data_IF_012533444277
#
_entry.id   IF_012533444277
#
_cell.length_a   1.000
_cell.length_b   1.000
_cell.length_c   1.000
_cell.angle_alpha   90.00
_cell.angle_beta   90.00
_cell.angle_gamma   90.00
#
_symmetry.space_group_name_H-M   'P 1'
#
loop_
_entity.id
_entity.type
_entity.pdbx_description
1 polymer ?
#
# COMPACT_ATOMS: atom_id res chain seq x y z
N UNK A 1 7.60 4.40 21.43
CA UNK A 1 6.12 4.02 21.50
C UNK A 1 6.82 2.56 21.65
N UNK A 2 5.86 1.50 21.50
CA UNK A 2 5.88 -0.02 21.66
C UNK A 2 5.77 -0.91 20.58
N UNK A 3 6.83 -0.30 19.40
CA UNK A 3 6.92 -1.14 17.87
C UNK A 3 7.79 -2.14 18.13
N UNK A 4 6.91 -3.40 18.07
CA UNK A 4 7.49 -4.87 18.32
C UNK A 4 6.90 -5.42 19.45
N UNK A 5 6.01 -5.18 20.20
CA UNK A 5 4.49 -5.88 20.72
C UNK A 5 2.89 -5.33 21.12
N UNK A 6 2.08 -6.09 21.53
CA UNK A 6 0.64 -5.22 21.46
C UNK A 6 0.17 -5.14 19.92
N UNK A 7 -0.90 -4.81 20.02
CA UNK A 7 -1.78 -4.51 19.12
C UNK A 7 -2.04 -3.18 18.01
N UNK A 8 -1.23 -2.29 18.08
CA UNK A 8 -1.22 -1.02 17.68
C UNK A 8 0.40 -1.02 17.01
N UNK A 9 0.35 -0.59 15.69
CA UNK A 9 1.95 -0.36 15.18
C UNK A 9 1.47 1.37 15.04
N UNK A 10 2.66 2.20 16.01
CA UNK A 10 2.65 3.59 15.76
C UNK A 10 3.11 4.42 14.35
N UNK A 11 2.10 5.32 14.64
CA UNK A 11 2.69 6.71 13.54
C UNK A 11 3.35 7.45 14.39
N UNK A 12 5.03 7.29 14.03
CA UNK A 12 6.27 8.10 14.84
C UNK A 12 6.39 9.84 14.44
N UNK A 13 5.00 10.09 13.23
CA UNK A 13 5.38 11.17 12.82
C UNK A 13 3.87 11.87 12.92
N UNK A 14 3.01 11.32 13.16
CA UNK A 14 1.40 12.14 13.63
C UNK A 14 0.69 11.12 14.39
N UNK A 15 -0.68 10.79 14.22
CA UNK A 15 -1.52 10.36 14.57
C UNK A 15 -2.20 8.75 14.04
N UNK A 16 -1.88 8.74 12.99
CA UNK A 16 -2.63 7.74 12.03
C UNK A 16 -2.14 6.32 12.26
N UNK A 17 -1.61 6.06 13.75
CA UNK A 17 -1.48 4.56 14.54
C UNK A 17 -2.16 3.60 13.60
N UNK A 18 -1.02 2.81 13.08
CA UNK A 18 -2.21 1.40 12.66
C UNK A 18 -2.66 0.60 13.79
N UNK A 19 -4.30 0.19 14.03
CA UNK A 19 -5.12 -0.67 15.00
C UNK A 19 -4.52 -2.87 14.28
N UNK A 20 -4.18 -3.49 14.56
CA UNK A 20 -3.72 -4.27 14.29
C UNK A 20 -4.88 -5.74 14.42
N UNK A 21 -5.08 -6.12 13.25
CA UNK A 21 -6.53 -7.50 13.25
C UNK A 21 -5.99 -8.81 12.91
N UNK A 22 -6.43 -9.79 13.21
CA UNK A 22 -6.63 -11.19 13.42
C UNK A 22 -5.28 -11.86 12.99
N UNK A 23 -4.61 -11.71 14.39
CA UNK A 23 -3.43 -12.32 14.24
C UNK A 23 -2.15 -11.89 13.41
N UNK A 24 -1.48 -10.82 13.49
CA UNK A 24 -0.69 -9.70 12.66
C UNK A 24 -0.06 -9.67 14.19
N UNK A 25 1.74 -10.52 13.85
CA UNK A 25 2.55 -10.72 14.41
C UNK A 25 3.59 -9.85 14.41
N UNK A 26 4.25 -9.36 15.38
CA UNK A 26 5.35 -8.79 15.33
C UNK A 26 6.82 -9.52 15.47
N UNK A 27 7.40 -9.62 14.29
CA UNK A 27 8.60 -10.55 13.97
C UNK A 27 10.17 -9.45 13.98
N UNK A 28 10.76 -9.91 14.54
CA UNK A 28 12.62 -9.05 14.54
C UNK A 28 13.02 -9.59 13.43
N UNK A 29 13.53 -8.76 12.46
CA UNK A 29 14.43 -8.66 11.74
C UNK A 29 15.65 -8.33 11.77
N UNK A 30 16.98 -9.03 11.99
CA UNK A 30 17.90 -8.68 12.24
C UNK A 30 18.63 -7.18 11.49
N UNK A 31 18.31 -7.15 10.54
CA UNK A 31 18.84 -5.38 9.50
C UNK A 31 17.34 -4.78 9.88
N UNK A 32 16.46 -4.67 9.24
CA UNK A 32 15.37 -3.77 9.66
C UNK A 32 14.58 -3.80 10.85
N UNK A 33 14.83 -4.41 12.07
CA UNK A 33 14.28 -4.45 13.52
C UNK A 33 12.70 -5.46 13.62
N UNK A 34 12.28 -4.47 14.15
CA UNK A 34 10.73 -5.01 14.33
C UNK A 34 9.72 -4.66 13.07
N UNK A 35 9.04 -5.86 12.72
CA UNK A 35 8.15 -5.85 11.37
C UNK A 35 7.27 -6.24 11.61
N UNK A 36 5.87 -6.14 10.85
CA UNK A 36 4.60 -6.79 11.08
C UNK A 36 4.66 -8.62 9.96
N UNK A 37 4.59 -9.48 10.57
CA UNK A 37 3.96 -11.18 9.94
C UNK A 37 2.51 -10.65 9.98
N UNK A 38 1.72 -11.10 8.66
CA UNK A 38 0.55 -11.05 7.94
C UNK A 38 0.42 -12.57 7.71
N UNK A 39 -0.84 -13.40 7.93
CA UNK A 39 -1.10 -14.45 7.94
C UNK A 39 -1.53 -15.40 6.88
N UNK A 40 -1.39 -14.58 5.65
CA UNK A 40 -1.90 -14.55 4.19
C UNK A 40 -2.91 -14.62 4.02
N UNK A 41 -4.47 -14.92 5.54
CA UNK A 41 -5.51 -14.98 5.07
C UNK A 41 -6.60 -14.01 5.03
N UNK A 42 -6.34 -13.50 6.47
CA UNK A 42 -7.19 -12.22 6.68
C UNK A 42 -6.65 -11.32 8.07
N UNK A 43 -5.10 -11.63 8.33
CA UNK A 43 -4.66 -10.68 9.14
C UNK A 43 -3.74 -9.26 8.20
N UNK A 44 -4.15 -7.97 8.89
CA UNK A 44 -4.43 -6.53 8.51
C UNK A 44 -3.89 -5.57 9.42
N UNK A 45 -3.19 -4.22 8.93
CA UNK A 45 -3.17 -2.92 9.95
C UNK A 45 -4.24 -2.21 9.48
N UNK A 46 -4.98 -1.30 9.94
CA UNK A 46 -5.78 -0.24 9.81
C UNK A 46 -5.33 1.03 10.31
N UNK A 47 -4.65 1.59 9.27
CA UNK A 47 -4.02 2.82 9.97
C UNK A 47 -5.21 4.11 9.75
N UNK A 48 -6.55 4.10 9.42
CA UNK A 48 -7.37 4.53 9.77
C UNK A 48 -8.52 5.62 8.29
N UNK A 49 -9.15 5.44 7.92
CA UNK A 49 -10.79 5.58 7.09
C UNK A 49 -10.52 6.73 6.05
N UNK A 50 -9.30 7.76 6.52
CA UNK A 50 -9.43 9.07 5.43
C UNK A 50 -7.39 8.97 5.46
N UNK A 51 -6.72 8.46 5.58
CA UNK A 51 -5.37 8.21 6.05
C UNK A 51 -4.61 9.20 4.42
N UNK A 52 -4.56 7.99 3.27
CA UNK A 52 -4.64 8.58 2.17
C UNK A 52 -5.47 10.18 2.25
N UNK A 53 -4.72 11.35 2.06
CA UNK A 53 -5.65 12.49 1.44
C UNK A 53 -6.32 12.54 -0.03
N UNK A 54 -7.37 13.08 -0.26
CA UNK A 54 -7.38 13.14 -1.66
C UNK A 54 -6.74 13.42 -2.40
N UNK A 55 -6.40 12.55 -3.85
CA UNK A 55 -5.17 12.89 -4.51
C UNK A 55 -5.78 13.49 -5.56
N UNK A 56 -5.47 14.89 -6.28
CA UNK A 56 -5.81 15.29 -7.22
C UNK A 56 -4.78 15.42 -7.92
N UNK A 57 -4.90 15.92 -9.50
CA UNK A 57 -3.18 16.31 -10.25
C UNK A 57 -2.26 16.69 -9.60
N UNK A 58 -2.79 18.23 -8.61
CA UNK A 58 -1.46 19.08 -8.15
C UNK A 58 -1.13 18.15 -6.67
N UNK A 59 -1.12 16.82 -6.42
CA UNK A 59 -1.26 16.10 -5.19
C UNK A 59 0.18 15.24 -5.78
N UNK A 60 1.39 16.05 -5.09
CA UNK A 60 2.57 14.58 -5.26
C UNK A 60 2.57 13.96 -4.03
N UNK A 61 3.24 12.92 -4.32
CA UNK A 61 3.68 11.75 -3.50
C UNK A 61 4.43 11.28 -3.46
N UNK A 62 5.26 10.56 -1.99
CA UNK A 62 6.14 9.43 -2.34
C UNK A 62 5.76 8.41 -1.56
N UNK A 63 5.29 6.80 -1.45
CA UNK A 63 4.84 5.57 -0.78
C UNK A 63 6.28 4.61 -0.72
N UNK A 64 6.69 4.91 0.54
CA UNK A 64 8.08 3.66 0.75
C UNK A 64 8.10 2.66 1.20
N UNK A 65 8.25 1.73 1.04
CA UNK A 65 7.79 0.16 1.87
C UNK A 65 8.71 -0.76 1.68
N UNK A 66 9.07 -1.35 2.83
CA UNK A 66 9.85 -3.13 2.62
C UNK A 66 9.03 -3.93 2.76
N UNK A 67 8.71 -4.75 2.08
CA UNK A 67 7.73 -6.09 1.83
C UNK A 67 8.73 -7.26 1.45
N UNK A 68 8.52 -8.64 2.68
CA UNK A 68 9.26 -9.62 1.66
C UNK A 68 7.61 -10.25 1.94
N UNK A 69 7.31 -10.98 0.36
CA UNK A 69 6.75 -12.01 -0.53
C UNK A 69 6.69 -13.29 0.01
N UNK A 70 6.38 -13.29 1.23
CA UNK A 70 6.68 -15.32 1.01
C UNK A 70 5.43 -15.97 -0.05
N UNK A 71 5.13 -15.45 -1.14
CA UNK A 71 4.24 -16.36 -1.50
C UNK A 71 2.46 -16.44 -1.10
N UNK A 72 1.72 -16.48 -2.72
CA UNK A 72 0.48 -16.23 -2.17
C UNK A 72 -0.25 -16.84 -3.37
N UNK A 73 -1.69 -17.45 -3.55
CA UNK A 73 -2.30 -17.89 -5.07
C UNK A 73 -2.71 -16.51 -5.74
N UNK A 74 -3.18 -15.10 -5.04
CA UNK A 74 -3.62 -14.24 -5.62
C UNK A 74 -2.89 -12.78 -5.68
N UNK A 75 -3.84 -12.06 -5.90
CA UNK A 75 -3.10 -10.71 -6.36
C UNK A 75 -3.85 -9.34 -4.93
N UNK A 76 -3.38 -9.63 -3.86
CA UNK A 76 -4.01 -9.15 -2.24
C UNK A 76 -3.22 -7.65 -2.54
N UNK A 77 -3.42 -7.21 -1.39
CA UNK A 77 -3.57 -5.75 -1.37
C UNK A 77 -2.20 -5.49 -0.38
N UNK A 78 -1.47 -5.42 -0.62
CA UNK A 78 0.13 -5.37 0.78
C UNK A 78 -0.03 -4.19 1.17
N UNK A 79 -0.74 -2.86 0.13
CA UNK A 79 -0.61 -1.42 1.11
C UNK A 79 -2.03 -1.04 0.32
N UNK A 80 -2.49 0.34 0.76
CA UNK A 80 -3.64 0.80 0.20
C UNK A 80 -5.05 0.09 0.60
N UNK A 81 -6.02 0.83 -0.47
CA UNK A 81 -6.96 -0.04 -0.37
C UNK A 81 -7.69 -0.16 -1.59
N UNK A 82 -8.98 -0.71 -1.50
CA UNK A 82 -9.88 -1.24 -2.53
C UNK A 82 -11.26 -0.75 -2.33
N UNK A 83 -11.86 -0.75 -1.21
CA UNK A 83 -12.94 -0.59 -1.11
C UNK A 83 -12.84 1.35 -0.06
N UNK A 84 -14.07 2.32 0.00
CA UNK A 84 -14.31 3.05 0.74
C UNK A 84 -14.16 2.86 1.87
N UNK A 85 -14.68 3.82 2.90
CA UNK A 85 -14.57 3.53 4.81
C UNK A 85 -15.67 2.73 5.04
N UNK A 86 -16.63 2.81 4.13
CA UNK A 86 -18.09 1.54 4.54
C UNK A 86 -17.58 0.10 4.03
N UNK A 87 -16.80 0.00 3.44
CA UNK A 87 -16.65 -1.45 3.43
C UNK A 87 -17.07 -1.60 1.98
N UNK A 88 -17.66 -0.89 0.51
CA UNK A 88 -18.24 -0.97 -0.07
C UNK A 88 -17.21 -0.25 -1.07
N UNK A 89 -17.64 -0.20 -2.67
CA UNK A 89 -16.54 0.40 -3.68
C UNK A 89 -17.46 1.96 -3.38
N UNK A 90 -16.46 2.93 -3.96
CA UNK A 90 -16.69 3.97 -4.08
C UNK A 90 -17.64 3.91 -5.77
N UNK A 91 -18.01 4.81 -6.22
CA UNK A 91 -18.73 5.45 -7.29
C UNK A 91 -19.12 6.85 -7.99
N UNK A 92 -18.23 6.97 -8.94
CA UNK A 92 -16.90 5.88 -9.47
C UNK A 92 -16.43 5.45 -8.39
N UNK A 93 -15.95 3.96 -9.30
CA UNK A 93 -15.26 3.29 -8.79
C UNK A 93 -13.51 4.02 -8.34
N UNK A 94 -13.08 4.07 -7.54
CA UNK A 94 -11.63 4.53 -7.24
C UNK A 94 -10.85 3.84 -5.94
N UNK A 95 -9.85 4.02 -6.28
CA UNK A 95 -8.86 3.26 -5.19
C UNK A 95 -7.24 3.59 -5.12
N UNK A 96 -6.22 3.58 -4.31
CA UNK A 96 -4.83 3.68 -4.70
C UNK A 96 -4.18 1.91 -3.85
N UNK A 97 -3.76 1.00 -4.18
CA UNK A 97 -2.85 0.04 -3.59
C UNK A 97 -2.04 -0.59 -4.56
N UNK A 98 -1.36 -1.13 -3.65
CA UNK A 98 0.25 -1.88 -3.96
C UNK A 98 -0.26 -3.17 -4.03
N UNK A 99 0.28 -3.92 -5.26
CA UNK A 99 0.02 -5.48 -4.93
C UNK A 99 1.07 -6.31 -5.66
N UNK A 100 1.20 -7.33 -5.48
CA UNK A 100 2.54 -8.34 -6.05
C UNK A 100 2.66 -8.34 -7.63
N UNK A 101 1.69 -7.52 -8.46
CA UNK A 101 1.38 -7.80 -9.53
C UNK A 101 2.04 -6.41 -10.22
N UNK A 102 1.01 -5.14 -9.32
CA UNK A 102 0.62 -4.27 -10.08
C UNK A 102 0.40 -3.00 -9.03
N UNK A 103 0.62 -1.64 -9.21
CA UNK A 103 0.37 -0.73 -8.50
C UNK A 103 -1.01 0.07 -9.15
N UNK A 104 -1.47 -0.38 -8.29
CA UNK A 104 -3.16 0.21 -9.16
C UNK A 104 -3.56 1.95 -8.42
N UNK A 105 -3.72 2.69 -9.61
CA UNK A 105 -4.75 3.97 -9.25
C UNK A 105 -5.99 4.12 -10.03
N UNK A 106 -7.21 3.79 -9.28
CA UNK A 106 -8.16 3.72 -10.14
C UNK A 106 -8.83 5.14 -9.65
N UNK A 107 -9.33 5.78 -11.08
CA UNK A 107 -10.07 6.59 -10.95
C UNK A 107 -11.03 6.52 -11.99
N UNK A 108 -12.41 7.31 -11.75
CA UNK A 108 -13.07 7.88 -12.63
C UNK A 108 -13.56 6.65 -13.48
N UNK A 109 -13.56 5.42 -12.36
CA UNK A 109 -14.06 4.01 -12.53
C UNK A 109 -13.17 3.01 -13.27
N UNK A 110 -11.88 3.61 -13.52
CA UNK A 110 -11.05 2.82 -14.36
C UNK A 110 -9.80 2.31 -13.89
N UNK A 111 -8.58 1.85 -14.14
CA UNK A 111 -7.58 1.73 -13.63
C UNK A 111 -6.29 2.58 -14.62
N UNK A 112 -6.77 3.61 -14.96
CA UNK A 112 -6.41 4.43 -15.67
C UNK A 112 -4.70 4.80 -15.62
N UNK A 113 -4.26 4.48 -14.57
CA UNK A 113 -3.02 5.29 -13.68
C UNK A 113 -2.25 3.82 -13.23
N UNK A 114 -2.77 2.59 -13.41
CA UNK A 114 -1.96 1.49 -13.20
C UNK A 114 -0.93 1.73 -13.31
N UNK A 115 0.03 1.55 -12.87
CA UNK A 115 1.59 0.92 -12.73
C UNK A 115 1.97 -0.17 -13.28
N UNK A 116 1.96 -0.89 -14.73
CA UNK A 116 2.64 -2.35 -14.47
C UNK A 116 4.15 -2.36 -14.70
N UNK A 117 4.60 -3.87 -14.17
CA UNK A 117 5.82 -4.21 -13.91
C UNK A 117 5.81 -5.67 -13.32
N UNK A 118 6.61 -6.46 -13.43
CA UNK A 118 7.01 -7.93 -13.37
C UNK A 118 6.99 -8.37 -11.90
N UNK A 119 5.99 -9.60 -12.46
CA UNK A 119 5.31 -10.71 -11.07
C UNK A 119 6.38 -10.35 -10.16
N UNK A 120 6.19 -10.57 -9.08
CA UNK A 120 7.09 -11.33 -7.90
C UNK A 120 7.48 -12.79 -7.79
N UNK A 121 8.78 -12.59 -7.57
CA UNK A 121 9.34 -14.29 -7.00
C UNK A 121 8.99 -14.45 -5.44
N UNK A 122 8.15 -14.86 -5.08
CA UNK A 122 7.97 -15.18 -3.77
C UNK A 122 9.44 -16.11 -3.23
N UNK A 123 9.47 -15.77 -1.58
CA UNK A 123 10.65 -16.18 -1.13
C UNK A 123 11.80 -15.58 -1.35
N UNK A 124 12.02 -14.30 -2.53
CA UNK A 124 13.37 -13.71 -2.70
C UNK A 124 14.00 -12.89 -1.54
N UNK A 125 13.24 -13.08 -1.00
CA UNK A 125 13.78 -11.80 0.03
C UNK A 125 12.92 -10.33 0.52
N UNK A 126 13.45 -9.47 0.68
CA UNK A 126 12.90 -8.17 1.28
C UNK A 126 13.32 -7.53 -0.16
N UNK A 127 12.27 -6.72 -0.51
CA UNK A 127 12.34 -5.60 -1.61
C UNK A 127 11.80 -4.54 -0.97
N UNK A 128 12.65 -3.31 -1.21
CA UNK A 128 12.01 -1.93 -0.90
C UNK A 128 11.69 -1.61 -1.88
N UNK A 129 10.29 -1.04 -1.89
CA UNK A 129 9.08 -0.47 -2.86
C UNK A 129 8.90 1.20 -2.96
N UNK A 130 8.96 1.08 -4.25
CA UNK A 130 8.64 3.22 -4.01
C UNK A 130 7.94 3.29 -4.59
N UNK A 131 6.63 3.77 -4.78
CA UNK A 131 5.85 5.12 -5.99
C UNK A 131 5.34 6.17 -5.74
N UNK A 132 6.26 7.40 -6.97
CA UNK A 132 6.71 8.18 -6.19
C UNK A 132 5.52 8.66 -7.88
N UNK A 133 4.44 9.48 -7.25
CA UNK A 133 3.28 10.61 -8.24
C UNK A 133 3.85 12.39 -8.14
N UNK A 134 4.71 12.61 -9.48
CA UNK A 134 5.15 13.94 -9.59
C UNK A 134 4.83 14.37 -10.93
N UNK A 135 3.50 15.43 -10.50
CA UNK A 135 2.14 15.66 -11.45
C UNK A 135 1.52 14.46 -12.17
N UNK A 136 1.19 14.39 -13.59
CA UNK A 136 0.61 13.60 -13.96
C UNK A 136 1.10 11.94 -13.94
N UNK A 137 2.50 11.55 -13.59
CA UNK A 137 3.20 10.58 -13.76
C UNK A 137 3.67 10.09 -12.30
N UNK A 138 2.76 8.54 -12.21
CA UNK A 138 3.59 8.02 -11.16
C UNK A 138 4.82 6.93 -11.94
N UNK A 139 5.96 7.07 -10.91
CA UNK A 139 6.57 6.12 -11.52
C UNK A 139 7.17 5.12 -10.23
N UNK A 140 7.25 3.88 -10.65
CA UNK A 140 7.28 2.72 -9.75
C UNK A 140 8.69 2.09 -9.39
N UNK A 141 9.54 2.31 -8.47
CA UNK A 141 10.89 1.68 -8.07
C UNK A 141 10.74 0.37 -7.59
N UNK A 142 11.91 -0.99 -7.66
CA UNK A 142 12.19 -1.63 -6.89
C UNK A 142 13.98 -1.68 -6.48
N UNK A 143 14.04 -2.24 -5.02
CA UNK A 143 15.32 -1.80 -4.75
C UNK A 143 16.33 -0.92 -5.07
N UNK A 144 15.57 0.70 -5.73
CA UNK A 144 16.22 1.70 -6.60
C UNK A 144 16.61 1.91 -7.63
N UNK A 145 15.60 0.90 -8.44
CA UNK A 145 15.69 0.81 -9.97
C UNK A 145 14.47 0.93 -10.61
N UNK A 146 14.17 1.66 -11.02
CA UNK A 146 12.94 1.80 -12.37
C UNK A 146 12.56 0.42 -12.48
N UNK A 147 11.12 -0.01 -11.97
CA UNK A 147 10.50 -1.22 -12.86
C UNK A 147 9.30 -0.64 -13.42
N UNK A 148 8.55 0.33 -13.47
CA UNK A 148 7.66 1.20 -14.63
C UNK A 148 7.50 2.22 -13.93
N UNK A 149 6.63 2.97 -15.39
CA UNK A 149 6.25 4.38 -15.07
C UNK A 149 4.55 4.53 -15.70
N UNK A 150 3.67 5.07 -15.28
CA UNK A 150 2.53 5.48 -15.95
C UNK A 150 1.85 7.29 -15.89
N UNK A 151 1.89 7.76 -17.00
CA UNK A 151 1.01 8.93 -17.46
C UNK A 151 -0.09 9.12 -16.88
N UNK A 152 -1.27 10.18 -16.50
CA UNK A 152 -2.50 9.81 -16.69
C UNK A 152 -3.11 10.88 -16.65
N UNK A 153 -4.55 10.85 -16.01
CA UNK A 153 -5.25 12.26 -16.74
C UNK A 153 -6.52 11.85 -15.54
N UNK A 154 -6.89 11.87 -14.19
CA UNK A 154 -7.69 11.81 -13.51
C UNK A 154 -7.35 11.92 -11.84
N UNK A 155 -7.94 11.90 -10.91
CA UNK A 155 -8.29 12.13 -9.54
C UNK A 155 -8.72 10.87 -8.96
N UNK A 156 -8.43 11.08 -7.42
CA UNK A 156 -9.42 10.49 -6.42
C UNK A 156 -10.14 11.66 -5.98
N UNK A 157 -11.66 11.19 -5.98
CA UNK A 157 -12.46 12.46 -5.45
C UNK A 157 -12.63 12.09 -3.64
N UNK A 158 -12.34 11.32 -2.89
CA UNK A 158 -12.33 11.41 -1.58
C UNK A 158 -11.14 11.12 -1.44
N UNK A 159 -11.06 11.04 0.10
CA UNK A 159 -10.01 10.31 0.61
C UNK A 159 -10.22 8.78 0.95
N UNK A 160 -8.99 8.32 1.18
CA UNK A 160 -9.22 6.98 0.84
C UNK A 160 -8.45 6.40 2.55
N UNK A 161 -8.75 4.81 3.05
CA UNK A 161 -8.48 4.13 4.07
C UNK A 161 -6.67 3.72 3.48
N UNK A 162 -6.05 3.36 4.46
CA UNK A 162 -5.08 2.69 4.56
C UNK A 162 -4.74 1.70 4.99
N UNK A 163 -4.82 0.55 4.00
CA UNK A 163 -4.59 -0.82 4.87
C UNK A 163 -3.02 -1.02 4.44
N UNK A 164 -2.31 -2.29 5.38
CA UNK A 164 -1.59 -3.39 5.18
C UNK A 164 -1.98 -4.45 5.25
N UNK A 165 -1.45 -5.68 4.73
CA UNK A 165 -1.65 -7.31 4.81
C UNK A 165 -1.07 -7.63 3.59
#
# INVERSE_FOLDING_TARGET
MDEGSGDVAADSTGNNNAQLYNEVEWENDGERGSVLSFNGVDAYADAGSETIPQLTQDSDFTWSTWAYDRGGSNNNIVLGNRYGPEGSDFSPREFIKFTPRQFEFHYGGGGGGNVDYDDYVPDDGWIHHVAVKAGNVITYYRNGEVAGSREFEGELNNPQPLYFG
#
